data_IF_668128570837
#
_entry.id   IF_668128570837
#
_cell.length_a   1.000
_cell.length_b   1.000
_cell.length_c   1.000
_cell.angle_alpha   90.00
_cell.angle_beta   90.00
_cell.angle_gamma   90.00
#
_symmetry.space_group_name_H-M   'P 1'
#
loop_
_entity.id
_entity.type
_entity.pdbx_description
1 polymer ?
#
# COMPACT_ATOMS: atom_id res chain seq x y z
N UNK A 1 25.17 0.33 68.80
CA UNK A 1 23.27 1.66 68.06
C UNK A 1 23.63 1.86 66.71
N UNK A 2 24.98 2.27 66.15
CA UNK A 2 25.24 2.59 64.62
C UNK A 2 25.03 1.81 63.66
N UNK A 3 25.28 0.26 63.59
CA UNK A 3 25.49 -0.80 62.71
C UNK A 3 24.13 -1.23 62.93
N UNK A 4 23.19 -1.16 63.42
CA UNK A 4 21.78 -1.69 63.44
C UNK A 4 21.18 -0.38 62.52
N UNK A 5 21.10 0.62 62.59
CA UNK A 5 20.94 1.67 61.53
C UNK A 5 21.27 1.37 59.86
N UNK A 6 22.47 1.17 59.69
CA UNK A 6 23.21 1.01 58.60
C UNK A 6 22.75 -0.27 57.98
N UNK A 7 22.60 -1.05 58.43
CA UNK A 7 21.24 -2.79 58.05
C UNK A 7 20.06 -2.46 57.89
N UNK A 8 19.78 -1.25 58.67
CA UNK A 8 18.29 -1.26 58.04
C UNK A 8 17.75 -0.50 56.75
N UNK A 9 18.95 0.80 56.99
CA UNK A 9 18.98 1.13 56.06
C UNK A 9 19.49 0.47 54.51
N UNK A 10 20.55 -0.52 54.73
CA UNK A 10 21.03 -1.18 53.35
C UNK A 10 19.56 -2.02 53.00
N UNK A 11 18.69 -3.04 54.40
CA UNK A 11 17.56 -3.71 54.00
C UNK A 11 16.12 -2.72 52.92
N UNK A 12 16.49 -1.66 53.47
CA UNK A 12 15.17 -0.46 52.57
C UNK A 12 15.58 -0.65 51.26
N UNK A 13 16.91 -0.27 51.09
CA UNK A 13 17.83 0.15 49.61
C UNK A 13 17.60 -0.68 48.94
N UNK A 14 18.00 -2.17 49.38
CA UNK A 14 17.39 -3.74 48.79
C UNK A 14 15.96 -4.01 48.46
N UNK A 15 15.45 -3.99 48.99
CA UNK A 15 13.90 -3.95 48.75
C UNK A 15 13.19 -2.99 47.95
N UNK A 16 13.58 -1.38 47.50
CA UNK A 16 13.44 -0.19 46.98
C UNK A 16 13.79 -0.90 45.22
N UNK A 17 15.09 -1.75 45.14
CA UNK A 17 15.79 -2.25 43.85
C UNK A 17 15.08 -3.12 43.52
N UNK A 18 14.36 -3.92 44.76
CA UNK A 18 13.64 -5.44 44.05
C UNK A 18 12.48 -4.89 43.56
N UNK A 19 12.08 -4.10 43.94
CA UNK A 19 10.89 -3.26 43.75
C UNK A 19 10.51 -2.66 41.98
N UNK A 20 11.67 -2.21 42.53
CA UNK A 20 11.65 -1.29 40.76
C UNK A 20 11.79 -2.32 39.82
N UNK A 21 12.78 -3.39 39.95
CA UNK A 21 12.54 -4.50 38.96
C UNK A 21 11.51 -5.34 38.59
N UNK A 22 10.66 -5.31 39.43
CA UNK A 22 9.36 -6.24 39.75
C UNK A 22 8.06 -5.93 39.41
N UNK A 23 8.42 -4.19 38.68
CA UNK A 23 7.65 -3.50 37.86
C UNK A 23 6.70 -3.97 36.59
N UNK A 24 5.48 -4.59 36.58
CA UNK A 24 5.24 -5.23 34.95
C UNK A 24 5.92 -4.21 33.88
N UNK A 25 6.36 -4.46 32.89
CA UNK A 25 6.53 -4.02 31.90
C UNK A 25 5.28 -3.75 31.53
N UNK A 26 4.45 -2.49 31.45
CA UNK A 26 3.21 -1.93 30.42
C UNK A 26 3.12 -1.96 29.11
N UNK A 27 3.58 -2.84 28.47
CA UNK A 27 3.31 -2.72 26.91
C UNK A 27 2.22 -2.24 26.52
N UNK A 28 1.81 -0.60 26.97
CA UNK A 28 1.01 -0.09 26.27
C UNK A 28 0.82 0.33 25.01
N UNK A 29 1.40 -0.56 23.87
CA UNK A 29 1.96 -0.68 22.56
C UNK A 29 0.98 -1.31 21.82
N UNK A 30 0.17 -1.10 21.56
CA UNK A 30 -0.81 -2.14 20.40
C UNK A 30 0.10 -2.53 19.68
N UNK A 31 0.23 -3.73 19.20
CA UNK A 31 1.46 -4.70 18.07
C UNK A 31 0.26 -4.49 17.30
N UNK A 32 0.80 -3.24 15.73
CA UNK A 32 0.10 -3.47 14.75
C UNK A 32 0.42 -4.95 13.84
N UNK A 33 -0.78 -5.81 13.67
CA UNK A 33 -0.34 -7.14 12.68
C UNK A 33 -1.07 -6.43 12.08
N UNK A 34 -0.83 -7.05 10.23
CA UNK A 34 -1.03 -6.78 9.20
C UNK A 34 -2.90 -7.13 8.46
N UNK A 35 -3.06 -8.54 9.94
CA UNK A 35 -4.17 -8.33 9.42
C UNK A 35 -5.34 -7.54 10.46
N UNK A 36 -5.05 -6.44 11.10
CA UNK A 36 -5.74 -4.93 11.28
C UNK A 36 -6.01 -4.21 10.82
N UNK A 37 -5.15 -4.68 9.58
CA UNK A 37 -5.38 -3.50 7.81
C UNK A 37 -6.14 -4.33 6.70
N UNK A 38 -5.79 -5.75 7.12
CA UNK A 38 -6.38 -6.67 5.87
C UNK A 38 -8.17 -6.56 5.61
N UNK A 39 -9.16 -5.61 5.89
CA UNK A 39 -10.16 -4.99 5.22
C UNK A 39 -9.82 -3.62 5.08
N UNK A 40 -9.00 -2.77 4.51
CA UNK A 40 -8.96 -2.25 4.08
C UNK A 40 -8.62 -1.96 2.68
N UNK A 41 -9.50 -1.33 1.57
CA UNK A 41 -9.18 -1.56 0.46
C UNK A 41 -8.93 -0.09 0.07
N UNK A 42 -8.15 0.19 -0.85
CA UNK A 42 -7.77 1.71 -1.52
C UNK A 42 -9.27 1.69 -2.55
N UNK A 43 -9.61 2.57 -2.30
CA UNK A 43 -10.58 3.29 -3.61
C UNK A 43 -10.21 4.91 -4.01
N UNK A 44 -10.31 4.80 -5.10
CA UNK A 44 -10.29 5.99 -5.83
C UNK A 44 -11.17 7.50 -5.18
N UNK A 45 -10.90 8.32 -5.39
CA UNK A 45 -11.20 9.30 -4.36
C UNK A 45 -11.90 10.68 -5.93
N UNK A 46 -11.16 10.17 -7.01
CA UNK A 46 -11.32 11.30 -7.80
C UNK A 46 -10.01 12.28 -8.09
N UNK A 47 -9.76 12.50 -9.23
CA UNK A 47 -8.96 13.79 -9.17
C UNK A 47 -8.68 14.54 -9.06
N UNK A 48 -7.44 14.80 -7.96
CA UNK A 48 -7.69 16.07 -7.02
C UNK A 48 -6.60 16.36 -6.82
N UNK A 49 -5.77 16.38 -8.00
CA UNK A 49 -4.57 17.43 -8.85
C UNK A 49 -4.72 16.99 -9.91
N UNK A 50 -3.78 17.81 -10.57
CA UNK A 50 -3.37 17.83 -12.49
C UNK A 50 -3.28 16.38 -12.77
N UNK A 51 -4.31 15.70 -14.04
CA UNK A 51 -4.55 14.59 -14.08
C UNK A 51 -3.09 13.77 -14.70
N UNK A 52 -2.84 12.59 -14.26
CA UNK A 52 -1.44 11.38 -15.00
C UNK A 52 -0.94 11.99 -16.92
N UNK A 53 -0.03 11.82 -16.92
CA UNK A 53 0.09 11.83 -18.52
C UNK A 53 -0.09 10.90 -18.90
N UNK A 54 -0.81 10.52 -20.24
CA UNK A 54 -0.76 9.43 -20.95
C UNK A 54 0.13 9.69 -22.37
N UNK A 55 0.52 8.28 -22.23
CA UNK A 55 1.59 8.60 -23.34
C UNK A 55 1.20 7.53 -25.08
N UNK A 56 0.30 6.89 -24.27
CA UNK A 56 -0.14 5.47 -25.27
C UNK A 56 -1.76 5.24 -25.49
N UNK A 57 -2.32 5.76 -26.49
CA UNK A 57 -3.36 5.11 -26.70
C UNK A 57 -3.81 4.36 -28.24
N UNK A 58 -4.95 2.93 -28.39
CA UNK A 58 -4.85 2.36 -28.83
C UNK A 58 -6.49 1.28 -28.65
N UNK A 59 -7.26 1.12 -30.06
CA UNK A 59 -8.41 0.40 -29.89
C UNK A 59 -8.15 -1.03 -30.32
N UNK A 60 -9.36 -1.72 -30.66
CA UNK A 60 -9.64 -2.80 -31.06
C UNK A 60 -10.63 -2.59 -32.77
N UNK A 61 -10.12 -2.58 -33.72
CA UNK A 61 -10.37 -2.00 -35.13
C UNK A 61 -11.84 -3.28 -34.99
N UNK A 62 -12.23 -4.02 -34.99
CA UNK A 62 -13.72 -4.34 -35.00
C UNK A 62 -14.34 -4.11 -33.44
N UNK A 63 -13.82 -3.56 -32.69
CA UNK A 63 -14.41 -3.32 -31.30
C UNK A 63 -14.78 -1.74 -31.03
N UNK A 64 -15.27 -0.88 -31.65
CA UNK A 64 -14.79 0.75 -31.55
C UNK A 64 -14.89 0.69 -29.91
N UNK A 65 -15.58 -0.03 -28.80
CA UNK A 65 -15.71 0.19 -27.52
C UNK A 65 -14.83 -0.17 -26.60
N UNK A 66 -13.62 -0.71 -27.18
CA UNK A 66 -12.48 -1.56 -26.30
C UNK A 66 -11.24 -0.75 -26.72
N UNK A 67 -10.88 -0.08 -25.88
CA UNK A 67 -9.75 1.29 -25.89
C UNK A 67 -8.91 0.83 -24.32
N UNK A 68 -7.47 0.55 -25.18
CA UNK A 68 -6.59 0.32 -23.96
C UNK A 68 -5.63 1.71 -24.08
N UNK A 69 -5.18 2.19 -22.68
CA UNK A 69 -4.20 3.44 -22.73
C UNK A 69 -3.35 2.97 -21.57
N UNK A 70 -2.13 3.72 -21.93
CA UNK A 70 -1.11 3.38 -21.07
C UNK A 70 -0.52 5.23 -20.47
N UNK A 71 -0.23 5.01 -19.51
CA UNK A 71 0.10 6.31 -18.48
C UNK A 71 1.84 5.97 -18.47
N UNK A 72 2.80 7.21 -18.05
CA UNK A 72 3.83 7.56 -18.44
C UNK A 72 4.08 6.70 -16.45
N UNK A 73 3.37 7.40 -15.78
CA UNK A 73 3.60 6.37 -14.27
C UNK A 73 2.14 6.18 -13.38
N UNK A 74 1.14 5.54 -14.61
CA UNK A 74 0.08 5.16 -14.25
C UNK A 74 -0.63 3.79 -14.59
N UNK A 75 0.62 3.00 -15.60
CA UNK A 75 0.35 1.84 -15.90
C UNK A 75 -0.51 1.87 -16.43
N UNK A 76 -1.14 0.66 -17.39
CA UNK A 76 -2.17 0.46 -18.67
C UNK A 76 -3.56 0.02 -17.60
N UNK A 77 -4.04 0.73 -18.34
CA UNK A 77 -5.74 0.97 -18.59
C UNK A 77 -6.82 0.20 -19.74
N UNK A 78 -7.44 0.08 -19.48
CA UNK A 78 -8.75 -0.61 -20.17
C UNK A 78 -10.19 -0.38 -20.32
N UNK A 79 -10.94 0.22 -21.34
CA UNK A 79 -12.40 0.43 -21.43
C UNK A 79 -12.97 -0.61 -22.29
N UNK A 80 -14.40 -0.78 -21.77
CA UNK A 80 -14.97 -1.58 -22.61
C UNK A 80 -16.40 -1.05 -23.01
N UNK A 81 -16.41 0.39 -22.85
CA UNK A 81 -17.62 1.40 -22.73
C UNK A 81 -17.31 2.87 -24.23
N UNK A 82 -16.08 2.21 -24.61
CA UNK A 82 -16.17 3.47 -25.56
C UNK A 82 -15.18 5.03 -24.58
N UNK A 83 -14.85 4.19 -24.00
CA UNK A 83 -14.43 5.98 -22.73
C UNK A 83 -14.84 5.98 -21.83
N UNK A 84 -15.99 5.79 -21.58
CA UNK A 84 -16.91 6.46 -20.02
C UNK A 84 -16.37 5.74 -18.99
N UNK A 85 -15.32 4.82 -19.03
CA UNK A 85 -15.03 4.19 -17.80
C UNK A 85 -13.98 3.42 -17.91
N UNK A 86 -12.63 3.27 -17.23
CA UNK A 86 -11.59 3.05 -17.16
C UNK A 86 -11.32 1.90 -16.20
N UNK A 87 -10.66 0.94 -16.65
CA UNK A 87 -10.36 -0.26 -15.24
C UNK A 87 -8.62 -0.42 -15.49
N UNK A 88 -8.24 -0.50 -14.27
CA UNK A 88 -7.05 -0.87 -14.63
C UNK A 88 -6.15 -2.30 -14.42
N UNK A 89 -5.47 -2.46 -15.76
CA UNK A 89 -5.36 -4.06 -16.18
C UNK A 89 -3.28 -4.53 -15.43
N UNK A 90 -2.72 -3.56 -15.26
CA UNK A 90 -1.57 -3.55 -14.83
C UNK A 90 -0.72 -2.83 -13.50
N UNK A 91 -1.93 -3.21 -12.59
CA UNK A 91 -1.55 -2.61 -11.36
C UNK A 91 -0.08 -3.14 -10.11
N UNK A 92 0.21 -4.80 -10.49
CA UNK A 92 0.92 -5.20 -10.07
C UNK A 92 2.35 -5.52 -10.94
N UNK A 93 2.78 -4.40 -11.96
CA UNK A 93 3.48 -4.63 -12.85
C UNK A 93 4.42 -3.42 -12.98
N UNK A 94 5.60 -2.91 -13.66
CA UNK A 94 5.76 -1.11 -13.96
C UNK A 94 4.79 -0.53 -14.33
N UNK A 95 4.96 0.58 -14.04
CA UNK A 95 3.78 1.57 -13.95
C UNK A 95 4.15 2.84 -15.01
N UNK A 96 5.51 2.29 -15.84
CA UNK A 96 5.94 3.18 -16.66
C UNK A 96 5.47 2.91 -18.13
N UNK A 97 4.44 3.44 -18.74
CA UNK A 97 3.76 2.54 -19.86
C UNK A 97 4.23 3.44 -21.34
N UNK A 98 5.10 3.58 -22.39
CA UNK A 98 5.38 4.53 -23.25
C UNK A 98 4.62 3.58 -24.70
N UNK A 99 4.34 2.79 -24.55
CA UNK A 99 3.91 1.94 -25.61
C UNK A 99 2.74 0.81 -25.54
N UNK A 100 2.04 0.91 -26.52
CA UNK A 100 0.85 -0.61 -26.80
C UNK A 100 0.76 -1.34 -27.95
N UNK A 101 0.73 -2.11 -28.25
CA UNK A 101 0.20 -3.21 -29.04
C UNK A 101 -0.84 -3.79 -29.05
N UNK A 102 -1.70 -3.88 -29.63
CA UNK A 102 -2.49 -5.03 -29.71
C UNK A 102 -2.70 -6.39 -31.17
N UNK A 103 -2.77 -7.40 -30.35
CA UNK A 103 -3.30 -7.96 -31.59
C UNK A 103 -4.75 -8.30 -32.20
N UNK A 104 -4.46 -7.25 -33.46
CA UNK A 104 -5.80 -7.41 -34.36
C UNK A 104 -6.76 -8.62 -34.82
N UNK A 105 -6.06 -9.61 -34.74
CA UNK A 105 -6.93 -11.13 -34.73
C UNK A 105 -7.42 -11.56 -33.54
N UNK A 106 -6.36 -11.38 -32.39
CA UNK A 106 -7.30 -11.92 -31.44
C UNK A 106 -6.45 -10.85 -30.18
N UNK A 107 -7.96 -10.13 -29.95
CA UNK A 107 -7.78 -8.36 -29.44
C UNK A 107 -7.80 -9.11 -27.73
N UNK A 108 -7.32 -10.69 -27.44
CA UNK A 108 -7.23 -10.42 -26.26
C UNK A 108 -5.88 -10.64 -25.28
N UNK A 109 -5.40 -10.54 -26.60
CA UNK A 109 -3.02 -10.43 -26.63
C UNK A 109 -3.11 -8.91 -26.58
N UNK A 110 -2.08 -8.55 -25.59
CA UNK A 110 -1.46 -7.31 -25.77
C UNK A 110 -0.13 -7.09 -25.04
N UNK A 111 0.31 -6.27 -25.88
CA UNK A 111 2.11 -5.83 -25.43
C UNK A 111 2.02 -4.05 -24.93
N UNK A 112 2.87 -4.31 -23.96
CA UNK A 112 3.14 -2.99 -23.61
C UNK A 112 4.63 -2.96 -23.13
N UNK A 113 4.86 -1.39 -23.39
CA UNK A 113 6.83 -0.95 -23.30
C UNK A 113 7.01 0.25 -23.19
#
# INVERSE_FOLDING_TARGET
MHTLRMSLLMFFFTLMVVCFSLTPKLYAQVKFDSNMLGGLEARSIGPAVMSGRIMAITGVNNDPNTIYVGAASGGAWKTTNGGATFKPIFDKYTQSIGAIAIDQSTPNTIWVG
#
